data_IF_173225891963
#
_entry.id   IF_173225891963
#
_cell.length_a   1.000
_cell.length_b   1.000
_cell.length_c   1.000
_cell.angle_alpha   90.00
_cell.angle_beta   90.00
_cell.angle_gamma   90.00
#
_symmetry.space_group_name_H-M   'P 1'
#
loop_
_entity.id
_entity.type
_entity.pdbx_description
1 polymer ?
#
# COMPACT_ATOMS: atom_id res chain seq x y z
N UNK A 1 -33.72 -11.56 -11.29
CA UNK A 1 -32.80 -10.82 -12.63
C UNK A 1 -33.16 -9.96 -12.06
N UNK A 2 -31.79 -8.99 -12.06
CA UNK A 2 -32.03 -7.84 -12.02
C UNK A 2 -32.38 -6.75 -13.28
N UNK A 3 -33.13 -5.81 -12.91
CA UNK A 3 -33.31 -5.03 -14.13
C UNK A 3 -32.68 -4.40 -14.99
N UNK A 4 -31.29 -4.47 -14.73
CA UNK A 4 -30.05 -4.13 -15.39
C UNK A 4 -29.70 -5.21 -16.19
N UNK A 5 -29.97 -6.58 -15.42
CA UNK A 5 -29.03 -7.29 -16.75
C UNK A 5 -30.32 -8.00 -17.96
N UNK A 6 -31.74 -7.18 -17.53
CA UNK A 6 -32.92 -7.55 -18.72
C UNK A 6 -32.20 -6.66 -19.94
N UNK A 7 -31.94 -5.42 -19.25
CA UNK A 7 -31.31 -4.32 -20.72
C UNK A 7 -30.12 -4.60 -21.59
N UNK A 8 -29.03 -5.27 -20.61
CA UNK A 8 -28.04 -6.20 -21.55
C UNK A 8 -28.02 -7.13 -22.31
N UNK A 9 -29.75 -7.74 -22.19
CA UNK A 9 -29.45 -9.18 -22.70
C UNK A 9 -30.39 -8.44 -24.16
N UNK A 10 -31.11 -7.33 -23.89
CA UNK A 10 -32.10 -6.75 -24.96
C UNK A 10 -30.93 -6.04 -25.87
N UNK A 11 -29.89 -5.66 -25.27
CA UNK A 11 -28.53 -4.84 -25.85
C UNK A 11 -28.19 -6.30 -27.06
N UNK A 12 -27.46 -7.06 -26.30
CA UNK A 12 -27.25 -8.03 -26.94
C UNK A 12 -28.05 -8.99 -28.18
N UNK A 13 -29.70 -8.72 -28.10
CA UNK A 13 -30.58 -9.43 -28.81
C UNK A 13 -30.77 -8.33 -30.17
N UNK A 14 -30.02 -6.61 -29.68
CA UNK A 14 -29.95 -5.87 -30.69
C UNK A 14 -29.14 -5.90 -31.72
N UNK A 15 -28.13 -6.80 -30.86
CA UNK A 15 -26.92 -6.82 -32.01
C UNK A 15 -25.79 -5.77 -31.97
N UNK A 16 -25.89 -5.18 -30.16
CA UNK A 16 -25.71 -3.54 -30.17
C UNK A 16 -24.54 -3.59 -29.86
N UNK A 17 -24.28 -5.03 -28.71
CA UNK A 17 -23.59 -5.73 -28.20
C UNK A 17 -22.79 -6.54 -28.88
N UNK A 18 -21.53 -7.52 -28.37
CA UNK A 18 -21.48 -8.69 -28.57
C UNK A 18 -21.63 -9.81 -27.34
N UNK A 19 -21.52 -11.19 -27.37
CA UNK A 19 -21.75 -12.27 -26.66
C UNK A 19 -21.00 -11.95 -25.22
N UNK A 20 -19.63 -11.64 -26.02
CA UNK A 20 -18.29 -11.68 -24.92
C UNK A 20 -18.65 -10.10 -23.79
N UNK A 21 -18.84 -8.92 -24.70
CA UNK A 21 -19.51 -8.03 -24.06
C UNK A 21 -20.81 -8.00 -23.27
N UNK A 22 -21.77 -8.74 -23.52
CA UNK A 22 -22.51 -8.88 -22.74
C UNK A 22 -22.27 -9.59 -21.08
N UNK A 23 -21.43 -10.60 -21.78
CA UNK A 23 -20.77 -11.88 -19.82
C UNK A 23 -20.16 -10.61 -19.37
N UNK A 24 -19.29 -9.86 -19.94
CA UNK A 24 -18.72 -8.75 -19.27
C UNK A 24 -19.62 -8.02 -18.69
N UNK A 25 -20.31 -7.36 -19.01
CA UNK A 25 -21.31 -6.71 -18.51
C UNK A 25 -22.11 -7.04 -17.01
N UNK A 26 -22.67 -8.31 -17.46
CA UNK A 26 -23.45 -8.97 -16.57
C UNK A 26 -22.78 -9.45 -15.16
N UNK A 27 -21.54 -9.64 -15.44
CA UNK A 27 -21.06 -10.26 -14.20
C UNK A 27 -20.35 -9.18 -13.62
N UNK A 28 -20.34 -7.67 -14.08
CA UNK A 28 -19.84 -6.80 -13.41
C UNK A 28 -20.90 -6.18 -12.63
N UNK A 29 -22.15 -6.54 -13.40
CA UNK A 29 -23.05 -5.81 -12.25
C UNK A 29 -24.03 -6.91 -11.45
N UNK A 30 -23.07 -7.78 -11.04
CA UNK A 30 -23.28 -9.28 -10.03
C UNK A 30 -22.54 -8.76 -9.12
N UNK A 31 -21.31 -8.60 -9.30
CA UNK A 31 -20.51 -8.31 -7.99
C UNK A 31 -20.26 -6.99 -7.83
N UNK A 32 -21.66 -6.10 -7.90
CA UNK A 32 -21.80 -4.94 -6.87
C UNK A 32 -20.64 -3.72 -7.00
N UNK A 33 -20.61 -3.75 -8.92
CA UNK A 33 -19.84 -2.12 -8.79
C UNK A 33 -18.40 -2.07 -8.33
N UNK A 34 -17.69 -2.77 -9.65
CA UNK A 34 -15.99 -2.38 -10.27
C UNK A 34 -16.13 -2.81 -11.65
N UNK A 35 -16.21 -2.00 -12.24
CA UNK A 35 -15.36 -1.65 -13.63
C UNK A 35 -16.23 -0.56 -14.74
N UNK A 36 -16.02 0.53 -14.39
CA UNK A 36 -15.95 1.26 -15.03
C UNK A 36 -14.84 1.30 -16.05
N UNK A 37 -14.60 1.44 -17.42
CA UNK A 37 -13.16 2.02 -18.05
C UNK A 37 -13.53 2.89 -17.44
N UNK A 38 -13.39 3.54 -16.16
CA UNK A 38 -12.82 4.83 -15.75
C UNK A 38 -11.32 4.84 -16.64
N UNK A 39 -10.63 5.84 -17.55
CA UNK A 39 -9.22 6.35 -17.74
C UNK A 39 -8.88 5.84 -16.13
N UNK A 40 -7.95 5.47 -16.11
CA UNK A 40 -7.08 4.83 -14.66
C UNK A 40 -5.97 5.89 -15.10
N UNK A 41 -6.22 7.63 -14.61
CA UNK A 41 -5.06 7.96 -13.68
C UNK A 41 -4.56 7.21 -12.86
N UNK A 42 -3.83 6.37 -13.60
CA UNK A 42 -2.86 5.57 -12.70
C UNK A 42 -2.14 6.73 -11.62
N UNK A 43 -2.17 6.59 -10.54
CA UNK A 43 -2.11 7.59 -9.51
C UNK A 43 -0.67 7.06 -9.76
N UNK A 44 0.68 7.71 -9.77
CA UNK A 44 1.93 7.03 -9.89
C UNK A 44 1.93 6.29 -9.54
N UNK A 45 2.61 5.19 -9.62
CA UNK A 45 3.08 4.23 -9.10
C UNK A 45 4.26 4.67 -7.93
N UNK A 46 4.35 4.01 -6.76
CA UNK A 46 5.42 5.05 -5.89
C UNK A 46 6.36 4.34 -6.30
N UNK A 47 7.51 4.87 -6.32
CA UNK A 47 9.13 4.70 -6.62
C UNK A 47 9.80 4.59 -5.59
N UNK A 48 9.30 5.25 -4.16
CA UNK A 48 9.90 5.21 -3.01
C UNK A 48 9.46 4.52 -1.76
N UNK A 49 9.97 3.99 -0.87
CA UNK A 49 9.91 3.84 0.63
C UNK A 49 10.08 4.71 1.69
N UNK A 50 9.74 5.53 2.18
CA UNK A 50 10.27 6.87 2.87
C UNK A 50 10.37 6.37 3.91
N UNK A 51 11.36 6.55 5.22
CA UNK A 51 11.11 6.21 6.74
C UNK A 51 11.54 7.00 7.65
N UNK A 52 11.26 8.21 8.31
CA UNK A 52 11.42 9.08 8.95
C UNK A 52 11.49 8.92 10.58
N UNK A 53 12.14 8.63 11.06
CA UNK A 53 12.68 8.47 12.56
C UNK A 53 13.28 9.56 13.25
N UNK A 54 12.56 10.63 14.04
CA UNK A 54 13.04 11.90 15.41
C UNK A 54 12.91 11.17 16.51
N UNK A 55 14.24 10.85 17.25
CA UNK A 55 13.13 10.35 18.69
C UNK A 55 14.60 10.88 19.24
N UNK A 56 14.14 11.21 20.62
CA UNK A 56 15.21 12.20 21.97
C UNK A 56 14.81 11.17 22.38
N UNK A 57 16.01 10.27 22.89
CA UNK A 57 15.80 9.15 23.86
C UNK A 57 16.84 9.89 24.73
N UNK A 58 16.52 9.64 26.40
CA UNK A 58 17.45 10.21 27.34
C UNK A 58 18.48 8.89 27.57
N UNK A 59 18.47 7.95 27.27
CA UNK A 59 19.88 7.13 27.33
C UNK A 59 20.44 7.07 25.70
N UNK A 60 20.07 7.22 24.78
CA UNK A 60 21.20 6.83 23.56
C UNK A 60 21.29 8.93 23.01
N UNK A 61 20.38 9.46 23.42
CA UNK A 61 20.52 11.12 22.94
C UNK A 61 19.90 10.90 21.69
N UNK A 62 19.80 12.07 21.27
CA UNK A 62 19.39 12.34 19.61
C UNK A 62 19.52 11.56 18.59
N UNK A 63 18.11 10.95 18.00
CA UNK A 63 18.03 10.07 16.99
C UNK A 63 17.40 10.47 15.96
N UNK A 64 17.94 10.96 14.82
CA UNK A 64 17.55 11.17 13.75
C UNK A 64 17.80 10.28 12.41
N UNK A 65 16.47 9.98 12.04
CA UNK A 65 16.76 8.90 10.28
C UNK A 65 16.02 9.53 9.47
N UNK A 66 16.55 9.70 8.10
CA UNK A 66 16.01 9.69 7.45
C UNK A 66 16.17 8.99 5.85
N UNK A 67 15.88 7.40 5.46
CA UNK A 67 15.50 6.65 4.66
C UNK A 67 14.79 6.86 3.77
N UNK A 68 15.35 6.86 2.41
CA UNK A 68 14.56 6.76 1.20
C UNK A 68 14.90 5.58 0.27
N UNK A 69 14.28 4.66 0.24
CA UNK A 69 14.32 3.51 -0.67
C UNK A 69 13.81 3.17 -1.44
N UNK A 70 14.28 3.02 -3.20
CA UNK A 70 13.36 2.90 -4.44
C UNK A 70 12.60 1.80 -3.99
N UNK A 71 11.79 1.12 -4.28
CA UNK A 71 10.80 0.04 -4.38
C UNK A 71 11.62 -1.09 -5.15
N UNK A 72 12.30 -0.94 -6.34
CA UNK A 72 13.10 -1.59 -6.85
C UNK A 72 14.03 -2.04 -6.12
N UNK A 73 14.79 -1.29 -5.17
CA UNK A 73 15.62 -2.38 -4.79
C UNK A 73 15.48 -3.52 -3.52
N UNK A 74 13.73 -3.13 -3.06
CA UNK A 74 13.56 -3.90 -2.38
C UNK A 74 12.89 -5.18 -3.17
N UNK A 75 12.36 -4.77 -4.60
CA UNK A 75 12.38 -6.03 -5.11
C UNK A 75 13.70 -6.57 -5.83
N UNK A 76 14.72 -6.45 -5.49
CA UNK A 76 15.92 -7.05 -5.75
C UNK A 76 16.14 -7.58 -4.53
N UNK A 77 15.62 -7.48 -3.82
CA UNK A 77 16.62 -7.89 -2.45
C UNK A 77 16.92 -7.70 -1.18
N UNK A 78 17.19 -6.03 -1.54
CA UNK A 78 17.60 -5.21 -0.57
C UNK A 78 16.67 -5.21 0.81
N UNK A 79 17.19 -5.30 1.67
CA UNK A 79 16.34 -5.32 3.19
C UNK A 79 16.45 -4.08 3.62
N UNK A 80 14.82 -3.19 3.93
CA UNK A 80 15.03 -2.17 4.65
C UNK A 80 15.26 -2.07 5.85
N UNK A 81 15.18 -3.32 6.47
CA UNK A 81 16.15 -3.19 7.89
C UNK A 81 17.89 -2.67 8.10
N UNK A 82 18.41 -3.34 6.68
CA UNK A 82 19.40 -2.68 6.63
C UNK A 82 20.34 -1.17 6.41
N UNK A 83 19.67 -0.58 6.35
CA UNK A 83 19.21 0.86 5.98
C UNK A 83 19.22 1.50 7.35
N UNK A 84 18.65 0.97 8.33
CA UNK A 84 18.12 1.46 9.48
C UNK A 84 18.99 1.30 10.60
N UNK A 85 19.24 1.86 11.55
CA UNK A 85 20.01 1.12 12.93
C UNK A 85 19.28 0.32 13.78
N UNK A 86 19.90 -0.85 14.30
CA UNK A 86 19.52 -2.19 15.20
C UNK A 86 18.41 -1.49 16.16
N UNK A 87 19.09 -0.41 16.93
CA UNK A 87 18.00 0.12 18.19
C UNK A 87 17.01 1.33 17.79
N UNK A 88 17.38 1.41 16.65
CA UNK A 88 15.62 2.19 15.74
C UNK A 88 14.77 1.06 14.99
N UNK A 89 15.44 0.31 14.59
CA UNK A 89 14.64 -1.12 13.90
C UNK A 89 13.22 -1.18 15.06
N UNK A 90 13.74 -1.42 16.12
CA UNK A 90 12.74 -2.17 17.47
C UNK A 90 12.05 -1.43 17.67
N UNK A 91 12.00 -0.05 17.36
CA UNK A 91 11.06 1.49 17.48
C UNK A 91 10.48 0.92 16.79
N UNK A 92 10.68 1.07 15.56
CA UNK A 92 9.96 1.14 13.88
C UNK A 92 8.94 -0.14 14.16
N UNK A 93 8.78 -0.80 14.45
CA UNK A 93 8.92 -2.40 14.16
C UNK A 93 7.31 -2.53 15.32
N UNK A 94 7.85 -2.15 16.85
CA UNK A 94 6.96 -1.94 17.85
C UNK A 94 5.45 -0.71 17.61
N UNK A 95 6.05 0.27 17.23
CA UNK A 95 5.10 1.26 16.60
C UNK A 95 4.01 0.99 15.43
N UNK A 96 4.84 0.27 14.38
CA UNK A 96 4.04 -0.30 13.35
C UNK A 96 2.92 -1.03 13.72
N UNK A 97 3.11 -2.31 14.87
CA UNK A 97 2.40 -3.05 15.70
C UNK A 97 1.45 -2.46 16.61
N UNK A 98 1.68 -1.60 17.19
CA UNK A 98 0.58 -0.54 17.74
C UNK A 98 -0.66 0.16 17.35
N UNK A 99 -0.11 0.07 16.07
CA UNK A 99 -1.52 0.74 14.70
C UNK A 99 -1.98 -0.68 14.21
N UNK A 100 -1.93 -1.72 14.43
CA UNK A 100 -2.28 -2.50 13.72
C UNK A 100 -1.96 -3.13 12.79
N UNK A 101 -0.54 -3.13 12.26
CA UNK A 101 0.03 -3.34 11.38
C UNK A 101 0.80 -4.37 11.61
N UNK A 102 0.67 -5.69 10.69
CA UNK A 102 1.51 -6.41 11.06
C UNK A 102 3.46 -6.88 10.20
N UNK A 103 3.31 -5.72 9.82
CA UNK A 103 4.45 -5.33 9.34
C UNK A 103 5.67 -5.27 9.91
N UNK A 104 6.51 -6.33 9.62
CA UNK A 104 7.88 -6.21 9.84
C UNK A 104 8.94 -6.04 9.14
N UNK A 105 9.70 -4.50 9.50
CA UNK A 105 10.33 -4.21 8.62
C UNK A 105 11.76 -5.21 8.20
N UNK A 106 11.68 -5.81 9.47
CA UNK A 106 13.09 -7.16 9.19
C UNK A 106 12.91 -8.49 8.19
N UNK A 107 11.20 -8.58 8.36
CA UNK A 107 10.50 -9.87 7.30
C UNK A 107 10.12 -9.17 5.89
N UNK A 108 10.69 -8.11 5.26
CA UNK A 108 10.54 -6.96 4.10
C UNK A 108 10.58 -8.16 3.28
N UNK A 109 10.28 -8.95 2.22
CA UNK A 109 10.79 -10.07 1.45
C UNK A 109 10.60 -9.21 -0.37
N UNK A 110 11.33 -10.06 -0.96
CA UNK A 110 10.89 -9.74 -2.47
C UNK A 110 9.54 -10.11 -3.04
N UNK A 111 9.34 -11.26 -2.26
CA UNK A 111 7.87 -12.26 -2.86
C UNK A 111 6.79 -11.45 -2.65
N UNK A 112 6.50 -10.83 -1.24
CA UNK A 112 5.71 -10.13 -0.70
C UNK A 112 5.47 -8.66 -1.18
N UNK A 113 6.50 -8.31 -1.80
CA UNK A 113 6.80 -6.73 -1.83
C UNK A 113 5.90 -6.35 -3.04
N UNK A 114 5.16 -7.06 -4.19
CA UNK A 114 4.45 -6.64 -5.21
C UNK A 114 2.80 -6.46 -4.58
N UNK A 115 2.51 -7.08 -3.04
CA UNK A 115 1.22 -7.14 -2.91
C UNK A 115 1.29 -6.14 -1.77
N UNK A 116 2.53 -5.61 -0.98
CA UNK A 116 2.35 -4.34 -0.25
C UNK A 116 2.28 -3.43 -0.89
N UNK A 117 2.67 -3.58 -2.23
CA UNK A 117 2.98 -1.56 -2.70
C UNK A 117 1.59 -1.28 -3.31
N UNK A 118 0.40 -2.36 -3.59
CA UNK A 118 -0.73 -2.00 -3.56
C UNK A 118 -1.15 -1.25 -2.17
N UNK A 119 -1.43 -1.83 -1.36
CA UNK A 119 -1.34 -1.33 -0.15
C UNK A 119 -1.30 -0.14 0.75
N UNK A 120 0.55 -0.04 0.49
CA UNK A 120 1.42 0.52 1.13
C UNK A 120 1.05 2.28 0.16
N UNK A 121 0.36 2.07 -1.51
CA UNK A 121 -0.04 3.31 -2.21
C UNK A 121 -0.65 4.33 -1.12
N UNK A 122 -1.67 4.05 -0.15
CA UNK A 122 -2.35 4.95 0.70
C UNK A 122 -1.23 5.08 2.00
N UNK A 123 -0.41 3.72 2.31
CA UNK A 123 -0.25 4.47 3.66
C UNK A 123 0.87 5.75 3.89
N UNK A 124 0.28 6.44 4.88
CA UNK A 124 1.38 6.98 5.86
C UNK A 124 0.94 6.58 7.24
N UNK A 125 1.91 6.30 7.95
CA UNK A 125 2.19 6.48 9.31
C UNK A 125 2.64 7.47 10.05
N UNK A 126 2.06 8.15 10.95
CA UNK A 126 2.47 9.27 11.55
C UNK A 126 2.38 9.00 12.91
N UNK A 127 3.32 8.52 13.80
CA UNK A 127 3.55 8.38 15.48
C UNK A 127 3.96 9.66 15.98
N UNK A 128 3.14 10.01 17.27
CA UNK A 128 3.62 10.80 18.18
C UNK A 128 3.40 10.35 19.46
N UNK A 129 4.80 9.71 20.19
CA UNK A 129 4.25 9.40 21.25
C UNK A 129 4.72 10.49 22.13
N UNK A 130 3.97 11.64 22.96
CA UNK A 130 4.25 12.82 23.49
C UNK A 130 4.73 12.02 25.22
N UNK A 131 4.91 10.81 25.21
CA UNK A 131 5.69 10.45 26.29
C UNK A 131 7.14 10.24 26.43
N UNK A 132 8.09 10.15 25.16
CA UNK A 132 9.21 9.88 25.04
C UNK A 132 9.79 10.71 23.60
N UNK A 133 9.10 11.71 23.51
CA UNK A 133 9.39 12.41 22.05
C UNK A 133 9.76 11.53 20.74
N UNK A 134 8.80 10.67 20.32
CA UNK A 134 9.11 9.53 19.30
C UNK A 134 8.25 10.43 18.00
N UNK A 135 8.89 10.78 16.84
CA UNK A 135 8.26 10.90 15.70
C UNK A 135 8.97 10.22 14.67
N UNK A 136 7.89 8.55 14.67
CA UNK A 136 7.88 8.08 13.09
C UNK A 136 7.33 8.28 12.14
N UNK A 137 7.86 8.23 10.83
CA UNK A 137 6.79 8.56 9.90
C UNK A 137 7.23 7.77 8.48
N UNK A 138 6.38 6.96 8.39
CA UNK A 138 6.31 5.20 6.73
C UNK A 138 5.39 5.98 5.89
N UNK A 139 5.95 6.32 4.76
CA UNK A 139 5.25 6.08 3.54
C UNK A 139 5.65 6.21 2.51
N UNK A 140 4.55 5.60 1.12
CA UNK A 140 5.23 5.27 -0.21
C UNK A 140 5.03 6.89 -0.99
N UNK A 141 6.10 6.79 -1.94
CA UNK A 141 6.04 8.32 -2.53
C UNK A 141 6.88 8.17 -4.13
#
# INVERSE_FOLDING_TARGET
>A
MTEHTRLVLEMLAAGKISTDEADRLINALRDGGATTPTERTEKPQPRYLRVMVDVDDERDGPTKINVRVPLQLLRAGVRLASLIPAHAQKRVNEALREQGMDLDITKIKPENINELIDELRDLSVDIDQKREDVKIRVFAE
#
